data_IF_739028277384
#
_entry.id   IF_739028277384
#
_cell.length_a   1.000
_cell.length_b   1.000
_cell.length_c   1.000
_cell.angle_alpha   90.00
_cell.angle_beta   90.00
_cell.angle_gamma   90.00
#
_symmetry.space_group_name_H-M   'P 1'
#
loop_
_entity.id
_entity.type
_entity.pdbx_description
1 polymer ?
#
# COMPACT_ATOMS: atom_id res chain seq x y z
N UNK A 1 32.65 -61.28 21.84
CA UNK A 1 32.09 -60.32 23.51
C UNK A 1 31.83 -59.28 22.23
N UNK A 2 31.40 -58.93 21.80
CA UNK A 2 30.64 -58.03 21.94
C UNK A 2 31.49 -56.30 22.32
N UNK A 3 31.44 -54.89 21.28
CA UNK A 3 30.45 -54.74 20.40
C UNK A 3 30.74 -53.99 19.57
N UNK A 4 30.46 -53.94 18.07
CA UNK A 4 29.85 -52.89 16.87
C UNK A 4 30.11 -51.97 16.75
N UNK A 5 30.63 -51.13 15.34
CA UNK A 5 31.24 -50.37 15.56
C UNK A 5 30.88 -48.71 15.08
N UNK A 6 31.79 -48.01 15.66
CA UNK A 6 31.75 -46.25 15.90
C UNK A 6 32.22 -45.77 14.44
N UNK A 7 30.94 -46.59 13.34
CA UNK A 7 30.80 -45.74 12.45
C UNK A 7 29.36 -45.34 11.85
N UNK A 8 28.59 -45.58 12.76
CA UNK A 8 27.00 -45.19 12.49
C UNK A 8 26.41 -43.96 13.50
N UNK A 9 27.06 -42.95 13.63
CA UNK A 9 26.87 -41.98 14.67
C UNK A 9 26.85 -40.51 14.46
N UNK A 10 27.90 -40.14 13.25
CA UNK A 10 28.12 -39.15 12.53
C UNK A 10 27.63 -38.69 11.20
N UNK A 11 26.17 -39.25 11.25
CA UNK A 11 25.57 -38.83 9.62
C UNK A 11 24.36 -38.33 9.74
N UNK A 12 23.73 -38.29 11.25
CA UNK A 12 22.33 -37.46 11.39
C UNK A 12 22.25 -36.43 12.20
N UNK A 13 23.56 -35.38 11.96
CA UNK A 13 23.64 -34.06 12.71
C UNK A 13 23.36 -32.61 11.84
N UNK A 14 23.08 -33.19 10.66
CA UNK A 14 23.08 -32.07 9.68
C UNK A 14 21.37 -31.78 9.32
N UNK A 15 20.96 -30.61 9.37
CA UNK A 15 19.37 -29.61 9.28
C UNK A 15 18.52 -30.10 10.13
N UNK A 16 18.51 -30.02 10.78
CA UNK A 16 17.25 -29.28 11.64
C UNK A 16 17.28 -28.29 12.78
N UNK A 17 17.59 -26.93 12.61
CA UNK A 17 17.03 -26.43 13.53
C UNK A 17 16.93 -24.67 12.31
N UNK A 18 15.65 -25.24 11.42
CA UNK A 18 14.88 -23.92 11.02
C UNK A 18 15.29 -22.79 11.54
N UNK A 19 15.58 -22.01 10.51
CA UNK A 19 16.06 -20.77 10.24
C UNK A 19 14.82 -20.45 10.38
N UNK A 20 14.06 -19.99 11.24
CA UNK A 20 12.57 -18.67 11.15
C UNK A 20 13.07 -17.74 10.54
N UNK A 21 13.11 -17.47 9.66
CA UNK A 21 12.94 -15.90 8.96
C UNK A 21 12.00 -15.05 9.87
N UNK A 22 12.74 -14.43 10.49
CA UNK A 22 11.86 -13.25 11.53
C UNK A 22 11.45 -12.46 10.17
N UNK A 23 10.35 -12.17 9.64
CA UNK A 23 9.60 -11.44 8.66
C UNK A 23 9.86 -9.68 9.49
N UNK A 24 11.20 -8.84 9.22
CA UNK A 24 10.66 -7.57 10.17
C UNK A 24 10.25 -6.83 9.41
N UNK A 25 8.75 -7.07 10.15
CA UNK A 25 7.61 -6.07 10.15
C UNK A 25 8.29 -4.56 10.55
N UNK A 26 9.08 -3.79 9.12
CA UNK A 26 9.40 -2.78 9.32
C UNK A 26 8.07 -1.99 9.05
N UNK A 27 7.89 -1.56 10.37
CA UNK A 27 6.16 -0.86 10.65
C UNK A 27 6.52 0.94 9.87
N UNK A 28 6.20 0.48 9.19
CA UNK A 28 6.21 2.58 8.10
C UNK A 28 5.56 2.96 8.91
N UNK A 29 6.12 4.59 9.04
CA UNK A 29 5.90 5.50 9.50
C UNK A 29 4.08 6.29 8.98
N UNK A 30 3.32 6.23 9.44
CA UNK A 30 2.36 6.91 8.17
C UNK A 30 2.59 8.51 8.00
N UNK A 31 2.48 8.65 6.59
CA UNK A 31 2.83 9.51 6.16
C UNK A 31 1.69 10.48 5.55
N UNK A 32 2.04 12.06 5.13
CA UNK A 32 0.99 12.59 4.35
C UNK A 32 1.72 13.33 3.37
N UNK A 33 1.27 13.91 2.83
CA UNK A 33 2.08 14.81 1.25
C UNK A 33 0.98 15.66 0.48
N UNK A 34 1.44 16.66 0.31
CA UNK A 34 0.73 17.54 -0.42
C UNK A 34 1.45 18.27 -2.59
N UNK A 35 0.28 18.14 -2.97
CA UNK A 35 0.92 18.53 -4.12
C UNK A 35 -0.27 19.36 -5.14
N UNK A 36 0.18 20.46 -6.49
CA UNK A 36 -0.68 21.16 -6.61
C UNK A 36 -1.97 19.53 -7.59
N UNK A 37 -3.00 19.64 -7.58
CA UNK A 37 -3.91 19.11 -8.43
C UNK A 37 -4.53 19.55 -9.90
N UNK A 38 -4.48 21.12 -9.70
CA UNK A 38 -4.95 21.87 -10.70
C UNK A 38 -5.79 23.22 -10.20
N UNK A 39 -6.50 24.22 -10.89
CA UNK A 39 -6.94 25.42 -10.62
C UNK A 39 -8.59 25.06 -11.33
N UNK A 40 -9.13 25.73 -10.18
CA UNK A 40 -10.82 25.58 -10.75
C UNK A 40 -11.14 27.07 -11.38
N UNK A 41 -12.25 27.06 -12.26
CA UNK A 41 -12.99 27.88 -12.92
C UNK A 41 -12.62 29.68 -12.13
N UNK A 42 -12.80 29.64 -10.72
CA UNK A 42 -12.35 30.99 -9.85
C UNK A 42 -11.35 31.39 -9.79
N UNK A 43 -10.41 30.40 -9.94
CA UNK A 43 -9.14 31.06 -10.03
C UNK A 43 -8.36 30.02 -8.87
N UNK A 44 -9.25 29.40 -7.96
CA UNK A 44 -8.66 29.01 -6.68
C UNK A 44 -7.85 27.53 -6.95
N UNK A 45 -6.67 27.24 -6.23
CA UNK A 45 -5.81 25.50 -6.58
C UNK A 45 -6.47 24.47 -6.12
N UNK A 46 -6.86 23.91 -6.53
CA UNK A 46 -6.99 22.53 -5.69
C UNK A 46 -5.70 21.63 -5.35
N UNK A 47 -5.53 21.14 -4.73
CA UNK A 47 -4.77 20.51 -4.21
C UNK A 47 -4.82 18.91 -3.80
N UNK A 48 -3.90 18.11 -4.40
CA UNK A 48 -4.08 16.35 -3.88
C UNK A 48 -3.37 16.49 -2.51
N UNK A 49 -3.98 15.13 -2.19
CA UNK A 49 -3.01 15.06 -0.71
C UNK A 49 -2.87 13.05 -0.77
N UNK A 50 -1.99 12.92 -0.47
CA UNK A 50 -1.15 11.71 0.03
C UNK A 50 -1.33 11.14 1.05
N UNK A 51 -1.88 10.32 1.73
CA UNK A 51 -1.84 9.66 3.35
C UNK A 51 -1.39 8.62 2.82
N UNK A 52 -0.17 7.99 3.51
CA UNK A 52 -0.01 6.58 3.47
C UNK A 52 0.01 6.23 4.78
N UNK A 53 -0.87 5.17 5.42
CA UNK A 53 -1.02 4.26 6.23
C UNK A 53 0.51 3.31 6.76
N UNK A 54 0.43 2.83 8.02
CA UNK A 54 1.70 2.18 8.38
C UNK A 54 2.11 0.44 7.67
N UNK A 55 0.92 0.28 7.15
CA UNK A 55 1.16 -1.01 5.90
C UNK A 55 0.77 -0.94 5.00
N UNK A 56 1.11 0.35 4.39
CA UNK A 56 1.31 0.36 2.81
C UNK A 56 0.06 1.19 2.19
N UNK A 57 -0.88 0.96 2.78
CA UNK A 57 -1.91 1.30 1.79
C UNK A 57 -1.83 2.96 1.70
N UNK A 58 -2.24 3.99 0.40
CA UNK A 58 -2.29 5.08 0.50
C UNK A 58 -3.33 5.51 -0.25
N UNK A 59 -3.99 6.71 0.15
CA UNK A 59 -4.87 7.32 -0.43
C UNK A 59 -4.88 8.57 -0.92
N UNK A 60 -5.39 9.22 -1.88
CA UNK A 60 -5.03 10.22 -2.80
C UNK A 60 -6.90 10.97 -2.32
N UNK A 61 -6.57 12.19 -1.82
CA UNK A 61 -8.09 12.82 -1.71
C UNK A 61 -7.73 14.57 -2.13
N UNK A 62 -8.65 15.07 -3.08
CA UNK A 62 -8.04 16.19 -3.14
C UNK A 62 -8.96 17.63 -2.37
N UNK A 63 -8.59 18.40 -1.98
CA UNK A 63 -9.69 19.58 -1.05
C UNK A 63 -10.52 20.07 -1.74
N UNK A 64 -10.97 19.86 -3.36
CA UNK A 64 -12.08 19.83 -4.43
C UNK A 64 -13.36 18.95 -3.62
N UNK A 65 -13.90 19.61 -3.16
CA UNK A 65 -14.98 18.31 -2.49
C UNK A 65 -14.99 17.31 -2.10
N UNK A 66 -13.64 16.74 -1.65
CA UNK A 66 -13.22 15.97 -0.41
C UNK A 66 -12.92 14.97 -1.61
N UNK A 67 -13.17 14.63 -2.58
CA UNK A 67 -13.07 13.47 -3.57
C UNK A 67 -11.84 12.96 -3.12
N UNK A 68 -12.02 11.18 -2.92
CA UNK A 68 -11.04 10.47 -2.93
C UNK A 68 -10.95 9.91 -4.32
N UNK A 69 -9.81 10.47 -4.92
CA UNK A 69 -8.97 10.21 -6.32
C UNK A 69 -8.22 8.75 -6.83
N UNK A 70 -7.83 8.42 -5.45
CA UNK A 70 -7.28 6.83 -5.44
C UNK A 70 -7.14 6.05 -4.03
N UNK A 71 -7.20 4.76 -4.21
CA UNK A 71 -7.00 4.14 -2.70
C UNK A 71 -6.66 2.87 -3.00
N UNK A 72 -5.59 2.77 -2.68
CA UNK A 72 -4.97 1.27 -2.66
C UNK A 72 -4.89 0.29 -1.69
N UNK A 73 -5.55 -1.34 -1.81
CA UNK A 73 -5.66 -2.04 -1.20
C UNK A 73 -5.33 -3.47 -1.44
N UNK A 74 -4.54 -3.91 -0.88
CA UNK A 74 -3.72 -5.50 -1.49
C UNK A 74 -5.06 -6.53 -1.11
N UNK A 75 -5.41 -7.65 -2.22
CA UNK A 75 -6.17 -9.10 -2.47
C UNK A 75 -5.67 -9.80 -1.06
N UNK A 76 -6.32 -10.78 -1.64
CA UNK A 76 -6.52 -12.10 -0.58
C UNK A 76 -4.86 -13.01 -1.13
N UNK A 77 -3.97 -12.54 -2.02
CA UNK A 77 -2.70 -13.05 -2.51
C UNK A 77 -1.45 -11.43 -2.32
N UNK A 78 -2.07 -10.72 -1.63
CA UNK A 78 -0.87 -9.33 -1.02
C UNK A 78 -0.77 -8.55 -2.24
N UNK A 79 -1.62 -8.73 -3.47
CA UNK A 79 -0.93 -8.03 -5.15
C UNK A 79 -1.85 -7.00 -4.67
N UNK A 80 -1.21 -5.29 -4.66
CA UNK A 80 -1.71 -4.21 -4.85
C UNK A 80 -2.84 -3.38 -5.41
N UNK A 81 -3.87 -3.14 -5.38
CA UNK A 81 -4.79 -2.41 -6.60
C UNK A 81 -5.58 -0.92 -6.52
N UNK A 82 -5.45 -0.43 -7.12
CA UNK A 82 -6.57 0.62 -6.85
C UNK A 82 -7.87 0.30 -6.95
N UNK A 83 -8.87 0.52 -5.52
CA UNK A 83 -10.01 0.02 -5.71
C UNK A 83 -11.13 0.90 -5.69
N UNK A 84 -10.60 2.64 -6.26
CA UNK A 84 -11.67 3.19 -6.35
C UNK A 84 -11.55 3.60 -7.68
N UNK A 85 -13.24 4.24 -8.30
CA UNK A 85 -13.03 4.62 -9.52
C UNK A 85 -13.17 6.30 -9.29
N UNK A 86 -11.65 7.07 -9.99
CA UNK A 86 -10.97 8.35 -10.44
C UNK A 86 -10.29 8.29 -11.30
N UNK A 87 -10.26 9.70 -11.06
CA UNK A 87 -9.32 10.40 -12.06
C UNK A 87 -8.01 10.70 -12.17
N UNK A 88 -6.96 10.84 -12.75
CA UNK A 88 -5.82 11.63 -12.49
C UNK A 88 -5.63 12.82 -12.20
N UNK A 89 -6.59 13.66 -12.91
CA UNK A 89 -6.80 15.42 -12.79
C UNK A 89 -7.73 15.65 -12.36
N UNK A 90 -8.09 17.30 -12.01
CA UNK A 90 -8.75 17.85 -11.96
C UNK A 90 -10.15 17.61 -12.99
N UNK A 91 -9.50 18.22 -14.67
CA UNK A 91 -10.61 18.36 -15.74
C UNK A 91 -11.98 17.48 -15.89
N UNK A 92 -11.67 15.85 -15.24
CA UNK A 92 -12.92 14.99 -15.40
C UNK A 92 -13.69 15.44 -14.48
N UNK A 93 -13.32 15.47 -13.07
CA UNK A 93 -14.23 16.04 -11.73
C UNK A 93 -15.26 17.36 -11.87
N UNK A 94 -14.46 18.52 -12.48
CA UNK A 94 -15.29 19.55 -13.65
C UNK A 94 -16.15 19.28 -14.32
N UNK A 95 -16.15 18.31 -14.99
CA UNK A 95 -16.92 18.08 -16.00
C UNK A 95 -18.32 17.56 -16.14
N UNK A 96 -18.99 17.54 -14.80
CA UNK A 96 -19.96 17.15 -14.18
C UNK A 96 -20.41 15.33 -14.61
N UNK A 97 -19.37 14.76 -13.76
CA UNK A 97 -19.95 12.96 -14.07
C UNK A 97 -20.89 12.62 -12.89
N UNK A 98 -21.56 11.49 -13.23
CA UNK A 98 -22.37 10.77 -11.87
C UNK A 98 -22.07 10.88 -10.53
N UNK A 99 -20.29 10.81 -10.05
CA UNK A 99 -20.16 10.75 -8.87
C UNK A 99 -19.05 11.90 -8.34
N UNK A 100 -18.78 12.53 -9.22
CA UNK A 100 -18.12 14.57 -9.05
C UNK A 100 -19.30 14.96 -8.44
N UNK A 101 -19.51 15.16 -7.20
CA UNK A 101 -20.30 15.73 -6.19
C UNK A 101 -20.49 17.16 -6.85
N UNK A 102 -21.63 18.09 -7.61
CA UNK A 102 -21.57 19.05 -7.98
C UNK A 102 -22.14 20.26 -6.16
N UNK A 103 -21.76 20.01 -5.99
CA UNK A 103 -21.98 20.99 -4.20
C UNK A 103 -21.94 22.59 -4.94
#
# INVERSE_FOLDING_TARGET
>A
MRRIPFLLTALVGLAIFSCSKTKNEEKMISTISKEAFGQLPDGQQADLYTLTNANGMTVNITNYGGIITKLTAPDKNGQWADVVLGFDSLAPYLSGHPFSARW
#
